data_IF_265155886883
#
_entry.id   IF_265155886883
#
_cell.length_a   1.000
_cell.length_b   1.000
_cell.length_c   1.000
_cell.angle_alpha   90.00
_cell.angle_beta   90.00
_cell.angle_gamma   90.00
#
_symmetry.space_group_name_H-M   'P 1'
#
loop_
_entity.id
_entity.type
_entity.pdbx_description
1 polymer ?
#
# COMPACT_ATOMS: atom_id res chain seq x y z
N UNK A 1 -33.70 11.25 -2.54
CA UNK A 1 -33.65 10.08 -1.88
C UNK A 1 -32.13 9.72 -2.17
N UNK A 2 -31.15 9.78 -1.22
CA UNK A 2 -29.88 9.67 -1.09
C UNK A 2 -30.07 8.65 -1.93
N UNK A 3 -28.75 8.77 -2.81
CA UNK A 3 -28.78 7.15 -3.24
C UNK A 3 -27.21 6.77 -2.65
N UNK A 4 -27.72 5.71 -2.23
CA UNK A 4 -26.45 4.70 -1.47
C UNK A 4 -25.74 4.32 -2.60
N UNK A 5 -24.43 4.99 -1.68
CA UNK A 5 -23.05 5.00 -2.63
C UNK A 5 -22.49 3.69 -3.31
N UNK A 6 -22.30 3.08 -4.04
CA UNK A 6 -22.04 2.36 -4.18
C UNK A 6 -21.12 1.22 -4.11
N UNK A 7 -20.46 0.43 -3.16
CA UNK A 7 -18.66 0.45 -3.19
C UNK A 7 -18.11 -0.36 -4.12
N UNK A 8 -17.48 0.31 -5.14
CA UNK A 8 -17.61 -0.83 -5.88
C UNK A 8 -15.59 -1.94 -5.15
N UNK A 9 -15.81 -2.90 -6.23
CA UNK A 9 -14.98 -3.59 -5.02
C UNK A 9 -14.15 -3.76 -6.53
N UNK A 10 -12.67 -3.81 -6.77
CA UNK A 10 -11.64 -4.60 -7.75
C UNK A 10 -11.43 -5.71 -7.10
N UNK A 11 -11.68 -6.45 -8.07
CA UNK A 11 -11.04 -7.94 -8.07
C UNK A 11 -9.36 -8.16 -8.42
N UNK A 12 -8.62 -7.37 -9.68
CA UNK A 12 -7.43 -6.83 -9.93
C UNK A 12 -7.15 -6.05 -9.24
N UNK A 13 -7.66 -5.19 -8.65
CA UNK A 13 -6.65 -4.83 -7.61
C UNK A 13 -6.60 -5.16 -6.34
N UNK A 14 -7.34 -6.10 -5.92
CA UNK A 14 -7.19 -7.24 -4.62
C UNK A 14 -5.60 -8.04 -4.97
N UNK A 15 -5.79 -9.01 -6.46
CA UNK A 15 -4.77 -9.63 -6.81
C UNK A 15 -3.17 -9.07 -6.75
N UNK A 16 -3.21 -7.93 -7.35
CA UNK A 16 -2.24 -7.18 -7.32
C UNK A 16 -2.01 -6.74 -6.27
N UNK A 17 -2.87 -6.09 -5.61
CA UNK A 17 -1.95 -5.76 -4.46
C UNK A 17 -1.38 -7.11 -3.02
N UNK A 18 -2.13 -8.51 -3.71
CA UNK A 18 -1.17 -9.42 -2.89
C UNK A 18 0.14 -9.81 -3.50
N UNK A 19 0.35 -9.61 -5.04
CA UNK A 19 1.35 -9.86 -5.43
C UNK A 19 1.82 -8.80 -5.33
N UNK A 20 2.10 -7.70 -4.79
CA UNK A 20 3.23 -6.58 -4.28
C UNK A 20 3.69 -6.68 -2.62
N UNK A 21 3.36 -7.55 -2.47
CA UNK A 21 3.79 -7.92 -0.75
C UNK A 21 2.36 -7.88 0.31
N UNK A 22 1.17 -7.94 -0.24
CA UNK A 22 0.01 -7.65 0.76
C UNK A 22 -0.31 -9.33 0.82
N UNK A 23 -0.17 -10.12 1.21
CA UNK A 23 -0.49 -11.64 0.91
C UNK A 23 -0.88 -11.93 2.15
N UNK A 24 -0.03 -11.34 3.41
CA UNK A 24 -0.51 -11.30 4.41
C UNK A 24 -1.91 -10.88 5.29
N UNK A 25 -2.10 -9.58 4.51
CA UNK A 25 -3.43 -8.83 4.87
C UNK A 25 -4.48 -10.38 4.67
N UNK A 26 -4.68 -10.84 3.96
CA UNK A 26 -5.48 -12.38 3.88
C UNK A 26 -5.91 -12.64 5.22
N UNK A 27 -4.40 -12.45 6.14
CA UNK A 27 -5.14 -13.52 7.13
C UNK A 27 -5.63 -12.47 9.05
N UNK A 28 -6.11 -11.40 8.22
CA UNK A 28 -6.67 -10.30 8.98
C UNK A 28 -7.67 -10.96 9.45
N UNK A 29 -8.12 -10.95 10.70
CA UNK A 29 -9.80 -11.22 11.49
C UNK A 29 -9.96 -9.87 12.03
N UNK A 30 -9.36 -8.72 11.64
CA UNK A 30 -9.83 -7.85 12.39
C UNK A 30 -10.21 -7.34 13.84
N UNK A 31 -9.54 -7.93 14.70
CA UNK A 31 -9.39 -8.05 16.25
C UNK A 31 -8.93 -6.43 16.74
N UNK A 32 -8.68 -5.04 15.66
CA UNK A 32 -8.14 -4.18 16.31
C UNK A 32 -7.12 -3.89 17.05
N UNK A 33 -6.11 -4.75 17.63
CA UNK A 33 -4.86 -4.46 18.28
C UNK A 33 -4.16 -3.33 17.71
N UNK A 34 -3.98 -3.97 16.37
CA UNK A 34 -2.80 -3.27 15.65
C UNK A 34 -3.15 -1.58 15.70
N UNK A 35 -4.58 -1.30 15.68
CA UNK A 35 -5.04 0.24 16.11
C UNK A 35 -4.94 0.95 17.39
N UNK A 36 -4.97 -0.39 18.68
CA UNK A 36 -4.81 0.06 19.94
C UNK A 36 -3.83 0.69 20.55
N UNK A 37 -2.55 -0.01 19.20
CA UNK A 37 -1.62 0.49 19.91
C UNK A 37 -0.40 1.15 18.84
N UNK A 38 -1.53 1.79 17.90
CA UNK A 38 -0.87 2.65 17.01
C UNK A 38 -1.34 3.91 17.43
N UNK A 39 0.05 5.02 18.07
CA UNK A 39 -0.08 6.50 18.26
C UNK A 39 -1.10 7.12 17.35
N UNK A 40 -0.54 6.64 16.08
CA UNK A 40 -1.13 7.72 15.30
C UNK A 40 -2.65 7.52 14.54
N UNK A 41 -3.34 6.34 15.29
CA UNK A 41 -4.86 6.29 15.00
C UNK A 41 -5.30 7.12 15.46
N UNK A 42 -6.17 7.78 14.70
CA UNK A 42 -7.61 9.30 15.39
C UNK A 42 -8.19 8.08 16.08
N UNK A 43 -9.13 8.42 16.93
CA UNK A 43 -9.86 8.45 18.14
C UNK A 43 -11.16 7.73 17.05
N UNK A 44 -11.23 8.41 15.99
CA UNK A 44 -12.91 8.22 14.99
C UNK A 44 -12.34 7.39 13.73
N UNK A 45 -11.45 6.98 13.53
CA UNK A 45 -11.06 6.85 12.38
C UNK A 45 -9.85 5.15 12.91
N UNK A 46 -10.46 4.32 12.83
CA UNK A 46 -9.13 3.14 13.35
C UNK A 46 -7.93 2.63 12.17
N UNK A 47 -7.30 3.28 12.68
CA UNK A 47 -6.05 3.04 11.70
C UNK A 47 -4.60 1.99 12.39
N UNK A 48 -4.30 0.93 11.71
CA UNK A 48 -4.40 0.79 10.42
C UNK A 48 -5.34 0.13 9.75
N UNK A 49 -6.38 -0.91 10.95
CA UNK A 49 -6.98 -1.80 10.90
C UNK A 49 -7.98 -1.57 9.23
N UNK A 50 -8.38 -0.43 9.23
CA UNK A 50 -9.28 -0.01 8.75
C UNK A 50 -9.00 -0.12 6.53
N UNK A 51 -7.72 0.21 6.48
CA UNK A 51 -7.13 0.20 5.27
C UNK A 51 -6.68 -1.12 4.92
N UNK A 52 -6.26 -2.09 5.79
CA UNK A 52 -6.11 -3.55 5.82
C UNK A 52 -7.85 -4.34 5.32
N UNK A 53 -8.98 -3.21 6.14
CA UNK A 53 -10.07 -4.37 5.58
C UNK A 53 -10.68 -3.91 4.20
N UNK A 54 -10.11 -2.59 3.86
CA UNK A 54 -10.29 -1.83 2.18
C UNK A 54 -9.48 -2.76 1.14
N UNK A 55 -8.20 -3.33 1.97
CA UNK A 55 -7.40 -3.91 0.72
C UNK A 55 -7.69 -5.57 0.69
N UNK A 56 -8.14 -5.76 1.53
CA UNK A 56 -8.93 -7.38 1.38
C UNK A 56 -9.84 -7.32 0.54
N UNK A 57 -10.90 -6.38 0.44
CA UNK A 57 -11.93 -6.05 -0.20
C UNK A 57 -11.84 -5.66 -1.18
N UNK A 58 -10.49 -5.26 -1.90
CA UNK A 58 -10.21 -4.93 -3.59
C UNK A 58 -11.13 -3.14 -3.23
N UNK A 59 -10.95 -2.00 -2.15
CA UNK A 59 -11.63 -0.78 -2.37
C UNK A 59 -10.70 -0.16 -2.39
N UNK A 60 -10.81 0.03 -4.30
CA UNK A 60 -9.40 0.48 -4.33
C UNK A 60 -9.89 2.33 -4.24
N UNK A 61 -10.96 2.83 -4.50
CA UNK A 61 -11.60 4.37 -4.66
C UNK A 61 -11.22 4.87 -2.96
N UNK A 62 -11.73 4.04 -2.43
CA UNK A 62 -11.39 4.23 -0.65
C UNK A 62 -9.60 4.50 -0.37
N UNK A 63 -8.94 3.75 -0.97
CA UNK A 63 -7.02 3.71 -0.37
C UNK A 63 -6.66 4.23 -1.58
N UNK A 64 -7.33 4.89 -2.47
CA UNK A 64 -6.26 5.89 -3.62
C UNK A 64 -6.67 7.05 -3.25
N UNK A 65 -7.45 8.02 -2.18
CA UNK A 65 -7.94 8.90 -1.30
C UNK A 65 -7.50 9.23 -0.15
N UNK A 66 -6.86 8.09 0.64
CA UNK A 66 -6.98 7.57 1.68
C UNK A 66 -5.39 7.85 1.92
N UNK A 67 -5.35 9.25 3.04
CA UNK A 67 -3.52 9.90 3.82
C UNK A 67 -3.40 8.61 4.80
N UNK A 68 -3.69 8.06 4.92
CA UNK A 68 -3.64 6.98 6.47
C UNK A 68 -2.39 6.37 6.10
N UNK A 69 -2.34 5.72 4.86
CA UNK A 69 -1.08 4.54 4.42
C UNK A 69 0.24 5.63 4.64
N UNK A 70 -0.27 6.95 4.40
CA UNK A 70 1.32 8.35 4.31
C UNK A 70 1.72 8.49 5.88
N UNK A 71 0.39 8.27 6.89
CA UNK A 71 1.10 8.91 8.22
C UNK A 71 1.67 7.60 8.51
N UNK A 72 1.97 6.63 8.06
CA UNK A 72 2.33 5.13 8.83
C UNK A 72 3.95 5.26 8.65
N UNK A 73 4.54 5.52 9.98
CA UNK A 73 6.33 5.80 10.05
C UNK A 73 6.80 4.42 10.14
N UNK A 74 5.99 2.96 10.02
CA UNK A 74 6.81 1.68 9.75
C UNK A 74 7.69 1.65 11.11
N UNK A 75 7.34 2.01 11.91
CA UNK A 75 7.85 1.50 13.07
C UNK A 75 7.39 0.21 13.98
N UNK A 76 6.51 -0.64 13.32
CA UNK A 76 6.07 -1.80 13.30
C UNK A 76 5.68 -2.62 14.52
N UNK A 77 5.28 -1.83 15.88
CA UNK A 77 4.79 -1.77 16.90
C UNK A 77 3.37 -2.62 16.70
N UNK A 78 2.38 -2.64 15.42
CA UNK A 78 1.59 -3.04 15.30
C UNK A 78 1.48 -4.41 14.67
N UNK A 79 2.88 -4.77 14.01
CA UNK A 79 2.92 -5.76 13.44
C UNK A 79 3.27 -7.12 14.50
N UNK A 80 4.38 -6.57 15.67
CA UNK A 80 5.04 -7.66 16.52
C UNK A 80 3.50 -7.66 17.54
N UNK A 81 2.82 -7.06 17.58
CA UNK A 81 1.84 -7.53 18.82
C UNK A 81 0.41 -7.54 17.82
N UNK A 82 0.48 -8.17 16.55
CA UNK A 82 -0.70 -8.91 15.42
C UNK A 82 -0.53 -10.31 16.42
N UNK A 83 -1.49 -10.73 16.18
CA UNK A 83 -1.69 -12.46 16.70
C UNK A 83 -1.67 -13.38 15.48
N UNK A 84 -1.60 -12.48 14.45
CA UNK A 84 -2.32 -13.34 13.27
C UNK A 84 -0.95 -13.28 12.27
N UNK A 85 0.01 -12.35 12.49
CA UNK A 85 1.14 -12.28 11.81
C UNK A 85 1.04 -11.60 10.60
N UNK A 86 0.12 -10.86 10.77
CA UNK A 86 -0.17 -9.75 9.03
C UNK A 86 0.56 -8.87 8.77
N UNK A 87 1.58 -8.56 9.47
CA UNK A 87 2.83 -7.29 9.71
C UNK A 87 1.67 -6.27 8.79
N UNK A 88 1.24 -5.24 9.99
CA UNK A 88 0.19 -3.97 9.54
C UNK A 88 1.38 -2.96 8.79
N UNK A 89 2.50 -2.94 9.30
CA UNK A 89 3.67 -1.91 9.07
C UNK A 89 4.05 -2.29 7.15
N UNK A 90 3.70 -3.51 6.79
CA UNK A 90 4.49 -4.11 5.61
C UNK A 90 3.36 -3.95 4.33
N UNK A 91 2.10 -3.94 5.24
CA UNK A 91 0.98 -3.95 3.94
C UNK A 91 0.41 -2.07 4.33
N UNK A 92 0.94 -1.29 4.90
CA UNK A 92 0.72 0.19 4.62
C UNK A 92 1.66 0.20 3.46
N UNK A 93 3.09 -0.54 3.63
CA UNK A 93 3.99 -0.47 2.34
C UNK A 93 3.78 -0.51 1.45
N UNK A 94 2.94 -1.80 0.95
CA UNK A 94 2.37 -2.31 -0.03
C UNK A 94 1.39 -1.56 -0.81
N UNK A 95 0.30 -0.85 0.52
CA UNK A 95 -0.72 0.20 -0.14
C UNK A 95 -0.31 1.45 -1.10
N UNK A 96 0.98 1.60 -0.32
CA UNK A 96 1.65 3.09 -0.44
C UNK A 96 2.19 2.67 -2.36
N UNK A 97 2.78 1.61 -2.50
CA UNK A 97 3.69 1.14 -3.42
C UNK A 97 2.44 1.14 -4.50
N UNK A 98 1.65 0.18 -4.31
CA UNK A 98 0.28 0.99 -5.40
C UNK A 98 0.20 2.05 -5.62
N UNK A 99 -0.43 2.94 -4.84
CA UNK A 99 -1.05 4.16 -4.76
C UNK A 99 -0.08 4.91 -5.81
N UNK A 100 1.56 4.73 -5.64
CA UNK A 100 2.23 5.28 -6.47
C UNK A 100 2.21 5.04 -7.47
N UNK A 101 2.20 3.55 -8.04
CA UNK A 101 2.41 3.16 -9.47
C UNK A 101 0.95 3.37 -10.28
N UNK A 102 0.06 3.82 -9.47
CA UNK A 102 -1.75 4.12 -10.06
C UNK A 102 -1.62 5.31 -10.26
N UNK A 103 -0.94 6.32 -9.74
CA UNK A 103 -1.09 8.08 -9.67
C UNK A 103 0.06 8.48 -10.39
N UNK A 104 1.07 7.67 -10.96
CA UNK A 104 2.58 7.95 -11.20
C UNK A 104 2.26 8.50 -12.58
N UNK A 105 2.56 9.88 -12.99
CA UNK A 105 2.65 10.05 -14.44
C UNK A 105 3.73 10.99 -14.68
N UNK A 106 4.49 10.54 -16.34
CA UNK A 106 3.48 9.76 -16.99
C UNK A 106 3.98 7.92 -16.40
N UNK A 107 2.78 6.90 -16.91
CA UNK A 107 2.44 5.97 -16.48
C UNK A 107 3.71 4.62 -16.43
N UNK A 108 4.49 5.00 -17.20
CA UNK A 108 5.49 4.09 -17.45
C UNK A 108 6.63 4.53 -16.15
N UNK A 109 6.80 5.12 -15.61
CA UNK A 109 7.65 5.73 -14.53
C UNK A 109 7.26 5.03 -13.13
N UNK A 110 5.78 4.83 -12.91
CA UNK A 110 5.22 3.99 -11.97
C UNK A 110 6.27 2.49 -12.00
N UNK A 111 5.61 1.97 -13.15
CA UNK A 111 5.74 0.58 -13.53
C UNK A 111 7.36 0.60 -13.34
N UNK A 112 8.57 1.53 -13.89
CA UNK A 112 9.62 1.14 -13.83
C UNK A 112 10.16 1.61 -12.36
N UNK A 113 9.75 2.09 -11.38
CA UNK A 113 9.99 2.41 -9.96
C UNK A 113 9.18 0.82 -9.37
N UNK A 114 7.49 0.94 -9.67
CA UNK A 114 7.06 -0.30 -8.81
C UNK A 114 8.06 -1.65 -9.24
N UNK A 115 8.48 -1.99 -10.28
CA UNK A 115 9.04 -3.04 -10.45
C UNK A 115 10.81 -3.14 -10.18
N UNK A 116 11.53 -2.50 -9.24
CA UNK A 116 12.98 -1.98 -9.09
C UNK A 116 13.56 -2.96 -8.85
N UNK A 117 13.65 -4.44 -8.92
CA UNK A 117 14.15 -5.79 -8.74
C UNK A 117 14.24 -6.20 -10.39
N UNK A 118 13.42 -5.76 -11.41
CA UNK A 118 13.54 -5.92 -12.49
C UNK A 118 13.68 -4.90 -13.37
N UNK A 119 13.86 -3.97 -13.06
CA UNK A 119 14.35 -2.73 -13.79
C UNK A 119 15.56 -2.01 -12.98
N UNK A 120 16.29 -2.62 -12.11
CA UNK A 120 17.32 -1.83 -11.53
C UNK A 120 19.05 -1.91 -12.83
N UNK A 121 18.99 -2.86 -13.44
CA UNK A 121 20.22 -2.53 -13.89
C UNK A 121 19.80 -1.41 -14.91
N UNK A 122 18.39 -0.78 -16.06
CA UNK A 122 18.33 0.08 -16.10
C UNK A 122 18.14 1.55 -15.78
N UNK A 123 18.24 1.30 -14.28
CA UNK A 123 17.42 2.57 -13.08
C UNK A 123 19.57 3.18 -13.22
N UNK A 124 20.26 2.01 -13.30
CA UNK A 124 21.83 2.47 -12.89
C UNK A 124 22.38 2.89 -14.40
N UNK A 125 22.61 1.79 -15.49
CA UNK A 125 23.37 2.24 -16.90
C UNK A 125 22.06 3.59 -17.30
N UNK A 126 21.70 4.29 -16.84
CA UNK A 126 20.78 5.61 -17.68
C UNK A 126 21.36 6.33 -17.60
N UNK A 127 22.05 6.40 -16.23
CA UNK A 127 22.32 8.26 -15.53
C UNK A 127 24.05 7.11 -16.15
N UNK A 128 24.70 6.42 -15.89
CA UNK A 128 26.01 6.16 -16.49
C UNK A 128 26.27 6.50 -17.70
N UNK A 129 25.37 6.03 -18.68
CA UNK A 129 24.84 6.34 -20.42
C UNK A 129 25.21 7.71 -20.81
N UNK A 130 24.23 8.52 -19.70
CA UNK A 130 24.38 9.73 -19.38
C UNK A 130 25.39 10.77 -19.32
N UNK A 131 25.92 10.36 -18.47
CA UNK A 131 27.86 10.89 -18.14
C UNK A 131 28.75 10.47 -18.66
N UNK A 132 28.50 9.49 -19.37
CA UNK A 132 29.79 9.09 -20.86
C UNK A 132 29.20 9.89 -21.83
N UNK A 133 27.87 10.20 -22.54
CA UNK A 133 27.55 11.19 -23.41
C UNK A 133 27.82 12.42 -23.40
N UNK A 134 27.90 13.11 -22.07
CA UNK A 134 27.89 14.51 -22.10
C UNK A 134 29.66 14.70 -21.27
N UNK A 135 30.30 13.77 -21.57
CA UNK A 135 32.09 14.10 -20.99
C UNK A 135 32.79 14.08 -22.58
#
# INVERSE_FOLDING_TARGET
MASIPVISMSSDFRETFFEHGGENAARCYQCATCSSVCELAPANAPFPRRQILWAQWGMEDRLMGDAGPWLCHQCNDCSVRCPREVNPGDVMASIRAMVVERMAFPGFLGSLVGNVKKTWPLLVLAPIIFWVVLL
#
